data_IF_348949231938
#
_entry.id   IF_348949231938
#
_cell.length_a   1.000
_cell.length_b   1.000
_cell.length_c   1.000
_cell.angle_alpha   90.00
_cell.angle_beta   90.00
_cell.angle_gamma   90.00
#
_symmetry.space_group_name_H-M   'P 1'
#
loop_
_entity.id
_entity.type
_entity.pdbx_description
1 polymer ?
#
# COMPACT_ATOMS: atom_id res chain seq x y z
N UNK A 1 5.89 -34.48 7.72
CA UNK A 1 4.96 -34.66 6.57
C UNK A 1 3.96 -32.95 6.38
N UNK A 2 4.89 -32.64 6.08
CA UNK A 2 4.09 -30.73 5.89
C UNK A 2 3.19 -30.93 4.63
N UNK A 3 1.72 -30.91 4.35
CA UNK A 3 0.64 -30.42 3.49
C UNK A 3 1.09 -29.49 3.02
N UNK A 4 1.24 -29.27 1.50
CA UNK A 4 1.65 -28.21 1.15
C UNK A 4 -0.21 -27.34 0.96
N UNK A 5 -0.52 -26.33 1.94
CA UNK A 5 -1.22 -25.42 1.88
C UNK A 5 -1.73 -25.15 0.58
N UNK A 6 -0.77 -24.20 -0.32
CA UNK A 6 -0.77 -23.80 -1.17
C UNK A 6 -1.72 -24.38 -2.45
N UNK A 7 -1.55 -25.89 -2.33
CA UNK A 7 -2.27 -26.91 -3.55
C UNK A 7 -3.77 -26.65 -2.99
N UNK A 8 -4.34 -26.57 -1.48
CA UNK A 8 -5.24 -26.81 -1.45
C UNK A 8 -6.31 -25.44 -1.87
N UNK A 9 -5.68 -24.40 -1.84
CA UNK A 9 -6.33 -23.45 -2.13
C UNK A 9 -6.48 -23.02 -3.30
N UNK A 10 -5.64 -23.79 -4.61
CA UNK A 10 -6.05 -23.49 -6.10
C UNK A 10 -6.94 -24.56 -6.23
N UNK A 11 -6.67 -25.71 -5.42
CA UNK A 11 -8.20 -26.38 -6.00
C UNK A 11 -9.15 -25.50 -5.20
N UNK A 12 -9.65 -25.33 -4.04
CA UNK A 12 -10.22 -24.17 -3.55
C UNK A 12 -11.25 -22.94 -4.51
N UNK A 13 -10.38 -22.25 -5.02
CA UNK A 13 -10.68 -21.64 -5.78
C UNK A 13 -11.71 -21.81 -7.14
N UNK A 14 -11.15 -23.74 -7.63
CA UNK A 14 -11.54 -24.04 -8.73
C UNK A 14 -12.62 -25.05 -8.36
N UNK A 15 -13.22 -25.79 -7.20
CA UNK A 15 -14.43 -26.14 -6.90
C UNK A 15 -15.28 -25.13 -6.27
N UNK A 16 -15.73 -23.89 -6.38
CA UNK A 16 -16.10 -23.42 -5.75
C UNK A 16 -17.19 -22.61 -7.24
N UNK A 17 -16.58 -22.56 -8.38
CA UNK A 17 -17.23 -22.48 -9.31
C UNK A 17 -18.44 -23.72 -9.96
N UNK A 18 -18.16 -24.79 -8.89
CA UNK A 18 -18.92 -25.92 -9.81
C UNK A 18 -20.55 -26.10 -9.09
N UNK A 19 -20.75 -25.28 -7.86
CA UNK A 19 -21.88 -25.78 -7.17
C UNK A 19 -22.76 -24.70 -6.75
N UNK A 20 -22.76 -23.36 -7.40
CA UNK A 20 -24.14 -23.01 -7.06
C UNK A 20 -25.20 -22.51 -8.25
N UNK A 21 -26.18 -22.45 -8.43
CA UNK A 21 -27.14 -21.84 -9.01
C UNK A 21 -26.50 -20.53 -9.47
N UNK A 22 -27.49 -20.27 -11.21
CA UNK A 22 -26.49 -19.21 -11.63
C UNK A 22 -27.29 -17.88 -11.17
N UNK A 23 -26.12 -17.05 -10.13
CA UNK A 23 -26.17 -16.06 -10.01
C UNK A 23 -25.02 -14.99 -10.82
N UNK A 24 -25.78 -14.40 -11.22
CA UNK A 24 -25.13 -13.96 -12.82
C UNK A 24 -23.87 -13.29 -12.01
N UNK A 25 -23.10 -14.09 -11.64
CA UNK A 25 -21.91 -13.21 -11.88
C UNK A 25 -21.27 -12.37 -12.51
N UNK A 26 -21.23 -11.10 -12.44
CA UNK A 26 -20.66 -9.94 -13.07
C UNK A 26 -19.37 -10.48 -13.77
N UNK A 27 -19.04 -10.54 -15.01
CA UNK A 27 -17.40 -11.09 -15.34
C UNK A 27 -16.84 -10.15 -14.86
N UNK A 28 -15.68 -10.94 -14.46
CA UNK A 28 -14.40 -10.07 -14.17
C UNK A 28 -13.98 -9.19 -15.01
N UNK A 29 -13.16 -7.90 -15.06
CA UNK A 29 -12.96 -7.44 -16.13
C UNK A 29 -11.38 -8.17 -16.10
N UNK A 30 -11.10 -7.69 -17.53
CA UNK A 30 -9.24 -7.83 -18.01
C UNK A 30 -8.83 -7.45 -16.90
N UNK A 31 -8.68 -6.08 -16.75
CA UNK A 31 -7.94 -5.14 -15.97
C UNK A 31 -7.89 -5.25 -14.63
N UNK A 32 -8.83 -6.44 -13.84
CA UNK A 32 -9.46 -6.56 -12.29
C UNK A 32 -8.50 -8.17 -11.96
N UNK A 33 -8.64 -8.89 -13.04
CA UNK A 33 -7.98 -10.16 -13.27
C UNK A 33 -6.34 -9.91 -13.47
N UNK A 34 -5.68 -9.22 -13.76
CA UNK A 34 -3.84 -8.78 -14.57
C UNK A 34 -4.06 -8.06 -12.71
N UNK A 35 -4.71 -7.46 -12.42
CA UNK A 35 -4.37 -6.51 -10.82
C UNK A 35 -4.49 -7.80 -9.67
N UNK A 36 -5.26 -8.75 -9.75
CA UNK A 36 -5.01 -9.58 -8.70
C UNK A 36 -3.72 -10.77 -9.01
N UNK A 37 -3.45 -10.93 -10.31
CA UNK A 37 -1.89 -11.19 -10.63
C UNK A 37 -0.61 -10.55 -9.79
N UNK A 38 -1.05 -9.21 -10.14
CA UNK A 38 -0.57 -8.09 -9.78
C UNK A 38 -0.07 -8.29 -8.18
N UNK A 39 -0.90 -8.34 -7.56
CA UNK A 39 -1.13 -8.57 -6.08
C UNK A 39 -0.39 -9.77 -5.37
N UNK A 40 -0.86 -10.55 -6.24
CA UNK A 40 0.02 -12.25 -5.90
C UNK A 40 1.55 -11.73 -6.03
N UNK A 41 2.20 -11.19 -7.35
CA UNK A 41 3.15 -10.63 -7.75
C UNK A 41 4.43 -10.03 -6.20
N UNK A 42 3.09 -9.31 -5.74
CA UNK A 42 3.01 -8.43 -4.13
C UNK A 42 3.36 -9.42 -3.25
N UNK A 43 3.01 -10.48 -2.93
CA UNK A 43 2.77 -11.30 -2.22
C UNK A 43 3.92 -12.07 -1.70
N UNK A 44 4.60 -12.39 -3.39
CA UNK A 44 5.64 -12.75 -3.54
C UNK A 44 7.52 -12.47 -3.44
N UNK A 45 6.99 -10.81 -2.98
CA UNK A 45 8.18 -10.24 -3.24
C UNK A 45 8.64 -9.91 -1.58
N UNK A 46 9.81 -9.33 -1.71
CA UNK A 46 10.02 -8.41 -0.86
C UNK A 46 9.53 -7.22 -0.34
N UNK A 47 8.94 -7.43 1.19
CA UNK A 47 7.82 -6.25 1.84
C UNK A 47 8.76 -4.97 1.53
N UNK A 48 7.90 -4.11 0.24
CA UNK A 48 8.82 -2.83 0.05
C UNK A 48 7.70 -1.71 -0.72
N UNK A 49 6.74 -1.57 0.44
CA UNK A 49 5.21 -0.70 0.71
C UNK A 49 5.20 0.37 -0.41
N UNK A 50 6.68 0.92 -0.27
CA UNK A 50 6.43 2.34 -1.31
C UNK A 50 7.11 2.00 -2.45
N UNK A 51 7.75 0.83 -3.15
CA UNK A 51 7.99 0.25 -4.55
C UNK A 51 6.70 -0.47 -4.67
N UNK A 52 6.27 -1.35 -3.98
CA UNK A 52 4.51 -1.20 -4.26
C UNK A 52 3.70 -0.40 -4.60
N UNK A 53 3.47 0.76 -3.89
CA UNK A 53 2.90 1.30 -4.59
C UNK A 53 2.64 2.27 -6.01
N UNK A 54 4.18 2.41 -6.13
CA UNK A 54 4.67 2.54 -7.39
C UNK A 54 4.25 1.70 -8.52
N UNK A 55 4.28 0.64 -8.00
CA UNK A 55 3.65 -0.81 -9.05
C UNK A 55 2.94 -0.60 -9.53
N UNK A 56 1.97 -0.41 -8.74
CA UNK A 56 0.28 -0.62 -8.79
C UNK A 56 0.19 0.46 -9.48
N UNK A 57 0.92 1.68 -9.33
CA UNK A 57 0.49 3.20 -9.91
C UNK A 57 0.99 2.94 -11.48
N UNK A 58 2.32 2.73 -11.54
CA UNK A 58 2.36 2.19 -13.15
C UNK A 58 1.52 1.04 -13.98
N UNK A 59 1.25 0.13 -13.42
CA UNK A 59 0.60 -0.49 -13.91
C UNK A 59 -0.71 -0.27 -14.58
N UNK A 60 -1.44 0.86 -13.28
CA UNK A 60 -2.59 1.17 -13.13
C UNK A 60 -2.50 2.13 -14.56
N UNK A 61 -1.55 2.56 -15.12
CA UNK A 61 -1.56 3.83 -16.18
C UNK A 61 -1.65 2.85 -17.18
N UNK A 62 -0.45 2.12 -17.88
CA UNK A 62 -0.37 1.23 -18.63
C UNK A 62 -1.56 0.26 -19.15
N UNK A 63 -2.15 0.08 -18.21
CA UNK A 63 -3.61 -0.63 -18.41
C UNK A 63 -4.79 0.25 -19.22
N UNK A 64 -5.14 1.68 -18.06
CA UNK A 64 -5.66 2.37 -18.40
C UNK A 64 -5.57 2.64 -19.82
N UNK A 65 -4.50 3.29 -20.02
CA UNK A 65 -3.92 3.48 -21.41
C UNK A 65 -4.20 3.02 -22.59
N UNK A 66 -3.63 1.11 -22.39
CA UNK A 66 -3.65 0.02 -23.45
C UNK A 66 -5.26 -0.04 -23.44
N UNK A 67 -6.36 0.30 -22.98
CA UNK A 67 -8.19 0.67 -22.78
C UNK A 67 -8.23 2.14 -24.27
N UNK A 68 -7.64 3.02 -23.64
CA UNK A 68 -8.01 4.20 -23.84
C UNK A 68 -7.60 4.52 -25.38
N UNK A 69 -6.41 4.08 -25.97
CA UNK A 69 -6.04 4.07 -27.06
C UNK A 69 -6.50 3.44 -28.20
N UNK A 70 -7.80 2.66 -27.86
CA UNK A 70 -8.50 1.92 -28.95
C UNK A 70 -9.94 3.02 -28.93
N UNK A 71 -10.06 4.44 -28.41
CA UNK A 71 -11.23 4.99 -28.51
C UNK A 71 -11.11 6.50 -28.69
N UNK A 72 -11.19 6.98 -29.85
CA UNK A 72 -10.33 8.27 -29.47
C UNK A 72 -11.32 9.92 -29.10
N UNK A 73 -12.39 9.23 -28.52
CA UNK A 73 -13.39 10.28 -27.63
C UNK A 73 -12.48 9.79 -25.77
N UNK A 74 -11.62 8.88 -25.95
CA UNK A 74 -10.73 8.77 -24.66
C UNK A 74 -9.57 10.10 -24.81
N UNK A 75 -8.96 10.51 -23.72
CA UNK A 75 -8.01 10.64 -23.40
C UNK A 75 -6.95 9.74 -22.37
N UNK A 76 -5.56 9.76 -23.36
CA UNK A 76 -4.59 8.74 -22.83
C UNK A 76 -4.24 9.28 -21.79
N UNK A 77 -3.47 8.89 -20.63
CA UNK A 77 -3.13 9.44 -19.41
C UNK A 77 -1.06 9.61 -19.92
N UNK A 78 -0.83 8.82 -20.22
CA UNK A 78 0.60 8.76 -20.52
C UNK A 78 1.06 8.76 -21.94
N UNK A 79 0.32 7.87 -22.79
CA UNK A 79 0.62 8.19 -24.51
C UNK A 79 0.38 8.76 -24.94
N UNK A 80 1.41 9.71 -25.61
CA UNK A 80 1.38 10.74 -26.47
C UNK A 80 1.21 12.23 -25.53
N UNK A 81 1.80 11.98 -24.20
CA UNK A 81 1.85 12.95 -22.84
C UNK A 81 3.50 12.80 -22.48
N UNK A 82 3.39 13.52 -21.48
CA UNK A 82 4.80 14.17 -21.00
C UNK A 82 5.05 13.89 -19.26
N UNK A 83 4.82 12.98 -18.81
CA UNK A 83 4.83 12.47 -17.37
C UNK A 83 6.00 12.58 -16.96
N UNK A 84 6.29 14.08 -15.47
CA UNK A 84 7.40 14.52 -15.25
C UNK A 84 7.91 15.39 -16.53
N UNK A 85 9.53 14.35 -16.62
CA UNK A 85 10.07 15.37 -17.63
C UNK A 85 10.39 14.01 -19.27
N UNK A 86 9.49 12.83 -18.89
CA UNK A 86 9.38 12.36 -19.79
C UNK A 86 8.80 11.97 -21.06
N UNK A 87 8.73 11.90 -22.19
CA UNK A 87 8.11 12.25 -22.95
C UNK A 87 7.70 10.39 -23.33
N UNK A 88 6.22 10.61 -23.46
CA UNK A 88 5.99 9.01 -24.22
C UNK A 88 5.07 9.21 -25.77
N UNK A 89 6.25 8.70 -26.67
CA UNK A 89 5.85 9.34 -28.13
C UNK A 89 4.64 8.27 -28.23
N UNK A 90 3.75 8.41 -28.95
CA UNK A 90 2.27 8.18 -29.65
C UNK A 90 1.95 8.80 -30.91
N UNK A 91 1.72 7.56 -31.85
CA UNK A 91 0.84 7.56 -33.12
C UNK A 91 -0.53 6.89 -33.01
N UNK A 92 -1.63 7.59 -33.80
CA UNK A 92 -3.02 7.29 -33.09
C UNK A 92 -2.79 6.10 -34.36
N UNK A 93 -3.71 4.95 -33.75
CA UNK A 93 -4.12 3.56 -33.92
C UNK A 93 -4.90 3.31 -35.30
N UNK A 94 -4.54 2.67 -35.78
CA UNK A 94 -5.80 1.93 -36.52
C UNK A 94 -6.90 1.14 -35.93
N UNK A 95 -8.12 1.81 -35.96
CA UNK A 95 -8.73 1.25 -34.66
C UNK A 95 -9.60 -0.20 -34.98
N UNK A 96 -8.89 -1.21 -34.34
CA UNK A 96 -9.54 -2.61 -34.83
C UNK A 96 -11.15 -2.39 -35.07
N UNK A 97 -11.80 -3.77 -35.89
CA UNK A 97 -13.49 -4.15 -35.87
C UNK A 97 -13.69 -4.89 -34.36
N UNK A 98 -12.81 -5.25 -33.87
CA UNK A 98 -13.27 -5.97 -32.43
C UNK A 98 -12.55 -5.17 -31.26
N UNK A 99 -12.71 -3.70 -30.98
CA UNK A 99 -11.95 -3.53 -29.86
C UNK A 99 -12.35 -4.04 -28.55
N UNK A 100 -12.64 -4.85 -28.51
CA UNK A 100 -13.13 -5.08 -26.87
C UNK A 100 -12.22 -5.98 -26.76
N UNK A 101 -11.62 -6.84 -27.61
CA UNK A 101 -11.33 -7.89 -28.05
C UNK A 101 -9.28 -7.18 -27.79
N UNK A 102 -9.34 -6.56 -28.48
CA UNK A 102 -8.13 -5.62 -28.62
C UNK A 102 -7.54 -5.18 -27.58
N UNK A 103 -8.45 -4.15 -26.69
CA UNK A 103 -8.03 -3.66 -25.69
C UNK A 103 -7.76 -5.26 -24.49
N UNK A 104 -8.92 -6.00 -24.36
CA UNK A 104 -8.19 -7.59 -23.74
C UNK A 104 -6.76 -7.71 -24.00
N UNK A 105 -6.29 -7.83 -25.39
CA UNK A 105 -5.06 -8.12 -25.49
C UNK A 105 -3.90 -7.35 -25.04
N UNK A 106 -4.24 -6.03 -25.59
CA UNK A 106 -3.10 -4.76 -25.23
C UNK A 106 -3.20 -4.85 -23.43
N UNK A 107 -3.81 -5.09 -22.97
CA UNK A 107 -3.78 -4.98 -21.73
C UNK A 107 -3.19 -6.20 -21.10
N UNK A 108 -3.64 -7.24 -21.67
CA UNK A 108 -2.41 -8.30 -21.31
C UNK A 108 -1.46 -8.61 -21.43
N UNK A 109 -0.60 -8.15 -22.71
CA UNK A 109 0.70 -8.24 -23.15
C UNK A 109 1.19 -6.61 -22.13
N UNK A 110 0.74 -5.63 -21.80
CA UNK A 110 1.38 -4.58 -21.14
C UNK A 110 1.42 -4.69 -19.68
N UNK A 111 0.40 -5.70 -18.76
CA UNK A 111 0.48 -6.49 -17.86
C UNK A 111 1.73 -7.30 -17.14
N UNK A 112 1.49 -8.75 -18.46
CA UNK A 112 2.27 -9.75 -18.73
C UNK A 112 3.95 -9.16 -19.09
N UNK A 113 4.21 -8.05 -19.79
CA UNK A 113 5.24 -7.86 -19.73
C UNK A 113 6.48 -6.80 -18.48
N UNK A 114 5.26 -5.74 -18.22
CA UNK A 114 5.77 -5.32 -16.75
C UNK A 114 5.81 -5.98 -15.30
N UNK A 115 4.55 -7.14 -15.07
CA UNK A 115 5.26 -7.94 -13.42
C UNK A 115 6.00 -8.89 -13.97
N UNK A 116 6.43 -8.71 -15.10
CA UNK A 116 7.67 -9.50 -15.72
C UNK A 116 8.74 -9.50 -15.62
N UNK A 117 9.28 -8.05 -16.09
CA UNK A 117 10.34 -6.84 -15.58
C UNK A 117 10.48 -6.81 -14.12
N UNK A 118 9.36 -6.29 -13.36
CA UNK A 118 9.61 -5.46 -12.34
C UNK A 118 9.88 -6.79 -10.78
N UNK A 119 9.46 -7.43 -11.03
CA UNK A 119 9.45 -8.62 -10.23
C UNK A 119 10.70 -10.29 -10.45
N UNK A 120 10.63 -9.69 -11.25
CA UNK A 120 12.29 -10.87 -11.98
C UNK A 120 13.12 -11.45 -10.96
N UNK A 121 13.21 -10.63 -10.42
CA UNK A 121 14.10 -10.73 -8.94
C UNK A 121 13.52 -11.18 -7.20
N UNK A 122 12.12 -11.34 -7.80
CA UNK A 122 11.24 -11.16 -6.26
C UNK A 122 11.50 -13.12 -5.58
N UNK A 123 11.54 -13.13 -4.14
CA UNK A 123 12.01 -14.53 -3.76
C UNK A 123 11.28 -15.96 -4.53
N UNK A 124 9.80 -15.73 -5.20
CA UNK A 124 8.91 -16.07 -5.38
C UNK A 124 8.52 -15.99 -7.47
N UNK A 125 9.30 -15.28 -7.59
CA UNK A 125 9.30 -15.20 -8.96
C UNK A 125 8.43 -16.35 -9.90
N UNK A 126 9.07 -17.52 -9.72
CA UNK A 126 8.58 -18.48 -10.28
C UNK A 126 7.03 -19.21 -10.08
N UNK A 127 6.75 -18.75 -8.69
CA UNK A 127 5.15 -18.72 -8.90
C UNK A 127 4.20 -17.99 -9.16
N UNK A 128 4.94 -16.51 -9.43
CA UNK A 128 3.98 -15.52 -9.94
C UNK A 128 4.32 -15.51 -11.65
N UNK A 129 5.35 -16.13 -12.19
CA UNK A 129 5.92 -16.42 -13.21
C UNK A 129 4.49 -17.29 -14.40
N UNK A 130 4.27 -18.63 -13.44
CA UNK A 130 3.08 -19.52 -13.56
C UNK A 130 2.10 -19.00 -13.82
N UNK A 131 1.50 -18.13 -12.78
CA UNK A 131 0.15 -17.52 -12.58
C UNK A 131 -0.33 -16.63 -14.29
N UNK A 132 0.73 -15.98 -14.44
CA UNK A 132 1.11 -14.84 -15.86
C UNK A 132 1.18 -15.84 -16.61
N UNK A 133 2.09 -16.90 -16.98
CA UNK A 133 1.99 -17.89 -18.27
C UNK A 133 0.49 -18.41 -18.01
N UNK A 134 0.08 -19.20 -17.54
CA UNK A 134 -1.34 -19.58 -17.44
C UNK A 134 -2.30 -18.24 -17.78
N UNK A 135 -2.52 -17.32 -17.83
CA UNK A 135 -3.32 -16.59 -18.11
C UNK A 135 -3.27 -16.40 -19.55
N UNK A 136 -1.60 -16.20 -20.08
CA UNK A 136 -1.75 -15.80 -21.44
C UNK A 136 -1.52 -16.92 -22.40
N UNK A 137 -1.69 -18.26 -21.78
CA UNK A 137 -1.92 -19.29 -22.51
C UNK A 137 -3.24 -20.01 -22.70
N UNK A 138 -4.24 -19.33 -21.78
CA UNK A 138 -5.69 -19.79 -21.67
C UNK A 138 -6.43 -18.69 -22.67
N UNK A 139 -5.64 -17.18 -22.76
CA UNK A 139 -6.33 -16.69 -23.37
C UNK A 139 -5.94 -16.75 -25.13
N UNK A 140 -4.78 -17.71 -24.97
CA UNK A 140 -4.12 -18.11 -26.77
C UNK A 140 -3.00 -17.02 -27.36
N UNK A 141 -2.84 -16.40 -26.03
CA UNK A 141 -1.65 -15.06 -26.27
C UNK A 141 -0.27 -15.61 -26.42
N UNK A 142 0.42 -15.37 -27.31
CA UNK A 142 1.77 -15.35 -27.92
C UNK A 142 2.99 -14.65 -26.91
N UNK A 143 3.73 -15.93 -25.43
CA UNK A 143 4.00 -14.94 -24.53
C UNK A 143 5.77 -14.52 -25.18
N UNK A 144 5.68 -15.30 -26.19
CA UNK A 144 7.50 -15.20 -27.47
C UNK A 144 6.97 -13.65 -28.11
N UNK A 145 6.34 -12.73 -27.93
CA UNK A 145 5.92 -12.00 -28.32
C UNK A 145 6.31 -10.39 -28.27
N UNK A 146 7.32 -10.18 -28.53
CA UNK A 146 8.01 -9.48 -27.90
C UNK A 146 8.23 -8.10 -28.53
N UNK A 147 7.70 -7.72 -29.94
CA UNK A 147 7.50 -7.06 -30.92
C UNK A 147 6.98 -5.38 -30.57
N UNK A 148 7.97 -4.13 -30.61
CA UNK A 148 7.23 -2.99 -29.84
C UNK A 148 6.88 -1.97 -31.35
N UNK A 149 6.48 -2.12 -32.30
CA UNK A 149 5.97 -2.09 -33.63
C UNK A 149 4.60 -2.04 -33.46
N UNK A 150 4.02 -1.17 -32.54
CA UNK A 150 2.47 -0.83 -32.28
C UNK A 150 1.72 -0.80 -34.26
N UNK A 151 2.64 0.17 -34.45
CA UNK A 151 1.97 0.96 -35.71
C UNK A 151 2.21 0.08 -37.31
N UNK A 152 2.88 -0.92 -37.10
CA UNK A 152 2.03 -1.75 -38.06
C UNK A 152 2.08 -3.66 -37.22
N UNK A 153 2.07 -3.81 -36.62
CA UNK A 153 1.59 -4.31 -35.74
C UNK A 153 0.23 -4.33 -34.65
N UNK A 154 -0.26 -4.88 -33.36
CA UNK A 154 -1.58 -4.51 -33.24
C UNK A 154 -1.55 -4.66 -31.98
N UNK A 155 -2.84 -4.97 -31.19
CA UNK A 155 -2.75 -4.73 -29.65
C UNK A 155 -1.74 -5.12 -28.77
N UNK A 156 -1.24 -6.59 -29.08
CA UNK A 156 -0.03 -7.14 -28.46
C UNK A 156 1.41 -5.85 -28.27
N UNK A 157 1.33 -5.60 -29.77
CA UNK A 157 2.61 -4.70 -29.75
C UNK A 157 2.52 -3.62 -28.90
N UNK A 158 0.94 -2.78 -29.01
CA UNK A 158 0.61 -1.96 -27.88
C UNK A 158 0.85 -1.46 -26.52
N UNK A 159 0.64 -3.25 -26.24
CA UNK A 159 1.08 -3.85 -24.76
C UNK A 159 2.50 -3.82 -24.25
N UNK A 160 3.33 -4.66 -25.62
CA UNK A 160 4.40 -4.39 -25.41
C UNK A 160 5.31 -2.84 -25.21
N UNK A 161 4.72 -2.60 -26.06
CA UNK A 161 5.13 -0.29 -26.08
C UNK A 161 4.84 -0.09 -25.07
N UNK A 162 3.38 -0.38 -24.13
CA UNK A 162 3.41 0.52 -23.26
C UNK A 162 4.27 -0.01 -21.89
N UNK A 163 4.42 -1.12 -21.37
CA UNK A 163 5.26 -1.86 -20.77
C UNK A 163 6.45 -1.14 -20.91
N UNK A 164 7.35 -1.16 -22.28
CA UNK A 164 8.45 -0.56 -22.49
C UNK A 164 8.42 0.71 -21.66
N UNK A 165 7.79 1.33 -22.38
CA UNK A 165 8.02 3.05 -22.04
C UNK A 165 7.28 3.28 -20.53
N UNK A 166 6.74 2.51 -19.57
CA UNK A 166 6.66 2.69 -18.37
C UNK A 166 8.05 2.66 -17.66
N UNK A 167 8.64 1.40 -17.97
CA UNK A 167 9.62 0.63 -17.28
C UNK A 167 10.95 1.97 -17.53
N UNK A 168 10.86 2.38 -18.88
CA UNK A 168 12.01 3.48 -19.41
C UNK A 168 11.94 4.52 -18.20
N UNK A 169 10.62 5.46 -18.02
CA UNK A 169 9.91 6.28 -16.83
C UNK A 169 10.24 6.08 -15.52
N UNK A 170 10.20 4.83 -15.31
CA UNK A 170 10.46 4.51 -14.17
C UNK A 170 12.18 4.63 -13.82
N UNK A 171 12.42 4.48 -14.58
CA UNK A 171 14.30 4.43 -14.07
C UNK A 171 14.66 6.11 -14.69
N UNK A 172 13.86 6.50 -14.65
CA UNK A 172 13.81 8.46 -14.25
C UNK A 172 13.38 8.83 -13.51
N UNK A 173 12.13 8.51 -12.97
CA UNK A 173 11.25 8.89 -12.17
C UNK A 173 11.74 9.61 -10.13
N UNK A 174 13.04 9.33 -10.26
CA UNK A 174 13.63 9.31 -8.49
C UNK A 174 13.65 8.40 -7.84
N UNK A 175 12.73 7.43 -7.93
CA UNK A 175 12.88 6.10 -7.60
C UNK A 175 14.21 5.20 -7.02
N UNK A 176 15.46 5.68 -7.97
CA UNK A 176 16.56 4.88 -8.10
C UNK A 176 16.23 3.58 -8.65
N UNK A 177 15.15 2.90 -9.23
CA UNK A 177 15.71 1.54 -9.31
C UNK A 177 16.41 0.68 -10.37
N UNK A 178 17.73 1.41 -11.28
CA UNK A 178 18.19 1.17 -11.77
C UNK A 178 19.57 0.66 -10.98
N UNK A 179 19.63 1.33 -9.65
CA UNK A 179 20.43 -0.02 -8.34
C UNK A 179 19.39 0.16 -7.41
N UNK A 180 18.20 -0.78 -7.56
CA UNK A 180 17.78 -1.78 -6.76
C UNK A 180 16.97 -0.91 -5.60
N UNK A 181 16.62 0.34 -5.94
CA UNK A 181 16.23 1.41 -4.94
C UNK A 181 16.76 1.27 -3.98
N UNK A 182 18.51 1.16 -3.83
CA UNK A 182 19.05 1.83 -2.80
C UNK A 182 19.53 2.86 -2.47
N UNK A 183 19.27 3.38 -1.36
CA UNK A 183 19.83 4.57 -0.58
C UNK A 183 20.98 5.25 -0.78
N UNK A 184 21.16 6.69 -1.18
CA UNK A 184 22.51 7.39 -1.85
C UNK A 184 22.86 8.20 -0.99
N UNK A 185 22.23 8.22 0.01
CA UNK A 185 23.30 9.58 1.11
C UNK A 185 22.57 9.23 2.55
N UNK A 186 21.59 8.21 3.10
CA UNK A 186 20.60 8.18 4.11
C UNK A 186 21.60 7.41 4.57
N UNK A 187 21.95 7.67 6.15
CA UNK A 187 22.76 6.30 7.15
C UNK A 187 22.42 6.43 8.75
N UNK A 188 21.89 5.50 9.66
CA UNK A 188 21.59 5.32 10.44
C UNK A 188 22.43 5.92 11.26
N UNK A 189 21.76 6.66 12.22
CA UNK A 189 22.85 6.92 13.58
C UNK A 189 22.67 6.52 14.44
N UNK A 190 21.78 5.90 15.07
CA UNK A 190 21.75 4.65 16.15
C UNK A 190 22.19 3.36 15.58
N UNK A 191 22.81 2.88 16.63
CA UNK A 191 23.22 1.37 16.41
C UNK A 191 21.96 0.28 16.50
N UNK A 192 22.26 -0.82 16.04
CA UNK A 192 20.91 -1.61 16.41
C UNK A 192 20.20 -2.07 17.49
N UNK A 193 18.60 -1.98 17.56
CA UNK A 193 18.25 -2.12 18.71
C UNK A 193 18.00 -4.56 18.88
N UNK A 194 19.17 -5.33 19.67
CA UNK A 194 18.76 -6.53 19.95
C UNK A 194 17.74 -6.76 20.35
N UNK A 195 16.51 -7.30 20.03
CA UNK A 195 15.29 -7.87 20.08
C UNK A 195 15.28 -8.36 21.22
N UNK A 196 16.00 -9.34 21.20
CA UNK A 196 16.43 -10.71 22.11
C UNK A 196 16.49 -10.18 23.82
N UNK A 197 17.49 -8.76 23.60
CA UNK A 197 18.15 -8.39 24.76
C UNK A 197 17.40 -7.58 25.55
N UNK A 198 16.76 -7.33 26.59
CA UNK A 198 16.42 -6.33 27.60
C UNK A 198 17.01 -5.07 27.89
N UNK A 199 15.75 -3.90 27.52
CA UNK A 199 15.94 -2.40 27.53
C UNK A 199 16.41 -2.08 26.09
N UNK A 200 17.36 -0.77 25.87
CA UNK A 200 17.74 0.25 24.86
C UNK A 200 18.53 0.90 25.73
N UNK A 201 20.18 -0.15 26.09
CA UNK A 201 21.32 0.86 26.81
C UNK A 201 22.25 1.03 25.78
N UNK A 202 22.24 0.90 24.16
CA UNK A 202 23.22 1.64 23.38
C UNK A 202 22.35 2.69 22.75
N UNK A 203 21.44 2.96 22.33
CA UNK A 203 20.52 4.18 22.05
C UNK A 203 21.78 5.27 21.91
N UNK A 204 21.82 5.88 20.81
CA UNK A 204 22.54 7.45 21.25
C UNK A 204 21.63 8.44 21.19
N UNK A 205 21.22 8.91 20.10
CA UNK A 205 19.78 9.92 20.05
C UNK A 205 17.83 9.42 19.92
N UNK A 206 17.54 9.32 21.17
CA UNK A 206 15.98 8.96 21.19
C UNK A 206 14.84 9.49 20.34
N UNK A 207 15.62 10.32 19.64
CA UNK A 207 14.50 10.82 18.73
C UNK A 207 14.90 10.56 17.09
N UNK A 208 15.82 10.15 17.16
CA UNK A 208 16.22 9.04 15.89
C UNK A 208 16.26 7.73 15.50
N UNK A 209 15.68 7.34 14.33
CA UNK A 209 15.15 5.82 13.92
C UNK A 209 16.56 5.04 13.89
N UNK A 210 15.74 3.69 15.02
CA UNK A 210 16.81 2.91 15.32
C UNK A 210 16.49 1.29 14.58
N UNK A 211 17.45 0.61 13.58
CA UNK A 211 17.14 -0.24 13.09
C UNK A 211 16.93 -1.50 14.13
N UNK A 212 16.65 -2.36 13.75
CA UNK A 212 16.12 -3.44 14.58
C UNK A 212 16.74 -5.03 14.17
N UNK A 213 17.48 -5.33 14.63
CA UNK A 213 17.98 -7.08 14.88
C UNK A 213 16.66 -7.97 15.60
N UNK A 214 16.57 -8.57 14.71
CA UNK A 214 15.74 -9.75 15.05
C UNK A 214 16.67 -11.18 15.21
N UNK A 215 15.78 -12.34 15.49
CA UNK A 215 16.44 -13.69 16.04
C UNK A 215 16.13 -14.08 14.52
N UNK A 216 15.78 -13.87 13.98
CA UNK A 216 15.13 -14.24 12.47
C UNK A 216 14.56 -13.58 11.97
N UNK A 217 14.38 -13.56 10.71
CA UNK A 217 14.00 -12.72 9.98
C UNK A 217 13.73 -13.37 8.46
N UNK A 218 12.05 -13.30 8.75
CA UNK A 218 11.64 -14.09 6.80
C UNK A 218 10.85 -12.86 6.40
N UNK A 219 11.13 -13.29 4.81
CA UNK A 219 10.69 -12.80 4.00
C UNK A 219 9.07 -12.49 3.61
N UNK A 220 8.33 -12.11 2.72
CA UNK A 220 6.72 -12.40 2.45
C UNK A 220 6.77 -14.08 2.17
N UNK A 221 7.66 -14.33 1.37
CA UNK A 221 7.55 -15.64 1.16
C UNK A 221 8.46 -16.94 2.03
N UNK A 222 8.53 -16.58 3.46
CA UNK A 222 8.56 -17.54 4.07
C UNK A 222 10.65 -17.77 4.03
N UNK A 223 11.39 -17.46 3.20
CA UNK A 223 12.61 -17.40 3.47
C UNK A 223 13.70 -16.32 4.59
N UNK A 224 14.37 -17.20 5.02
CA UNK A 224 14.94 -16.41 5.81
C UNK A 224 16.26 -15.58 5.08
N UNK A 225 15.99 -13.92 5.60
CA UNK A 225 17.05 -12.58 5.37
C UNK A 225 17.75 -12.29 6.56
N UNK A 226 18.66 -11.37 5.92
CA UNK A 226 19.18 -10.37 6.46
C UNK A 226 18.37 -10.35 8.19
N UNK A 227 18.68 -10.16 9.89
CA UNK A 227 18.08 -10.46 10.70
C UNK A 227 18.49 -8.79 11.07
N UNK A 228 19.00 -7.61 10.58
CA UNK A 228 19.64 -6.46 10.57
C UNK A 228 18.63 -5.63 9.45
N UNK A 229 17.51 -4.97 9.53
CA UNK A 229 16.47 -4.99 8.81
C UNK A 229 16.80 -2.93 8.38
N UNK A 230 17.09 -2.80 7.27
CA UNK A 230 17.71 -1.28 6.97
C UNK A 230 16.14 -0.18 7.12
N UNK A 231 16.78 1.29 7.71
CA UNK A 231 15.48 1.69 6.99
C UNK A 231 15.15 2.10 5.55
N UNK A 232 13.75 1.37 5.26
CA UNK A 232 13.18 1.42 4.21
C UNK A 232 12.86 2.88 3.35
N UNK A 233 13.34 2.92 2.19
CA UNK A 233 13.28 4.02 1.23
C UNK A 233 13.03 5.42 2.18
N UNK A 234 14.15 5.52 2.33
CA UNK A 234 13.97 7.14 3.35
C UNK A 234 14.10 8.54 2.71
N UNK A 235 14.66 7.86 1.13
CA UNK A 235 15.20 9.23 -0.18
C UNK A 235 13.33 9.44 -1.18
N UNK A 236 12.63 8.32 -0.60
CA UNK A 236 11.29 8.48 -1.06
C UNK A 236 10.90 9.84 -1.47
N UNK A 237 10.93 10.96 -1.04
CA UNK A 237 10.24 12.04 -1.54
C UNK A 237 11.16 12.38 -3.07
N UNK A 238 11.72 12.21 -3.41
CA UNK A 238 12.72 12.33 -4.70
C UNK A 238 11.73 12.09 -5.92
N UNK A 239 11.14 10.58 -5.54
CA UNK A 239 10.13 9.93 -6.61
C UNK A 239 9.08 11.09 -7.09
N UNK A 240 8.64 10.90 -8.41
CA UNK A 240 7.91 11.48 -9.13
C UNK A 240 6.92 11.49 -8.56
N UNK A 241 5.41 12.31 -7.61
CA UNK A 241 4.10 12.03 -7.92
C UNK A 241 3.48 11.99 -8.87
N UNK A 242 1.78 11.60 -8.91
CA UNK A 242 0.34 11.54 -9.48
C UNK A 242 0.05 12.63 -9.56
N UNK A 243 -0.17 13.44 -8.48
CA UNK A 243 -1.23 14.57 -8.28
C UNK A 243 -0.82 15.18 -7.55
N UNK A 244 0.36 15.04 -6.39
CA UNK A 244 0.59 16.16 -5.45
C UNK A 244 1.56 17.56 -6.75
N UNK A 245 0.83 18.77 -5.70
CA UNK A 245 1.74 19.88 -6.80
C UNK A 245 2.48 20.19 -6.03
N UNK A 246 4.19 19.78 -7.38
CA UNK A 246 5.68 21.07 -6.41
C UNK A 246 5.11 21.60 -5.69
N UNK A 247 4.58 22.94 -5.50
CA UNK A 247 4.23 23.79 -4.45
C UNK A 247 4.20 23.13 -3.09
N UNK A 248 3.35 21.88 -2.91
CA UNK A 248 3.22 21.69 -1.37
C UNK A 248 4.71 20.68 -1.19
N UNK A 249 5.62 20.59 -1.65
CA UNK A 249 7.08 20.44 -1.26
C UNK A 249 8.23 21.70 -0.54
N UNK A 250 8.71 20.95 0.20
CA UNK A 250 10.04 21.58 0.56
C UNK A 250 11.46 21.02 0.06
N UNK A 251 12.33 21.50 -0.09
CA UNK A 251 13.94 21.24 0.16
C UNK A 251 14.29 21.38 1.90
N UNK A 252 14.60 20.25 1.97
CA UNK A 252 15.06 20.41 3.86
C UNK A 252 16.04 19.73 3.94
N UNK A 253 17.37 20.68 4.61
CA UNK A 253 18.26 20.14 4.78
C UNK A 253 18.50 19.11 6.11
N UNK A 254 19.39 18.07 6.25
CA UNK A 254 19.41 17.51 7.63
C UNK A 254 21.04 16.64 7.35
N UNK A 255 21.81 16.72 8.07
CA UNK A 255 22.96 15.98 8.30
C UNK A 255 23.70 15.68 6.65
N UNK A 256 23.88 16.85 6.65
CA UNK A 256 24.45 17.14 5.13
C UNK A 256 24.20 17.28 3.55
N UNK A 257 22.64 16.58 3.98
CA UNK A 257 22.30 16.46 2.61
C UNK A 257 20.89 16.96 2.47
N UNK A 258 19.54 17.47 0.95
CA UNK A 258 18.76 17.37 0.77
C UNK A 258 18.00 16.74 1.18
N UNK A 259 16.77 16.48 1.69
CA UNK A 259 15.37 15.97 1.22
C UNK A 259 14.04 16.69 0.90
N UNK A 260 13.35 16.37 0.19
CA UNK A 260 12.18 16.67 -0.78
C UNK A 260 11.12 16.36 0.65
N UNK A 261 10.56 16.58 1.02
CA UNK A 261 9.31 16.86 1.91
C UNK A 261 7.91 17.14 1.21
N UNK A 262 6.89 16.56 1.24
CA UNK A 262 5.64 16.93 1.12
C UNK A 262 4.57 16.99 2.47
N UNK A 263 4.21 17.77 2.07
CA UNK A 263 3.01 18.72 3.81
C UNK A 263 3.66 18.57 5.06
N UNK A 264 4.90 19.21 5.06
CA UNK A 264 5.13 18.96 6.23
C UNK A 264 4.70 20.43 7.08
N UNK A 265 4.18 20.06 7.94
CA UNK A 265 2.63 20.71 8.82
C UNK A 265 2.91 20.78 10.09
N UNK A 266 3.74 19.73 10.47
CA UNK A 266 4.07 19.47 11.81
C UNK A 266 5.02 18.62 12.34
N UNK A 267 5.76 19.24 13.13
CA UNK A 267 7.24 18.26 13.28
C UNK A 267 6.57 17.41 14.54
N UNK A 268 7.45 16.16 14.64
CA UNK A 268 7.23 15.33 15.68
C UNK A 268 7.63 16.07 17.19
N UNK A 269 7.29 15.00 18.15
CA UNK A 269 7.64 15.92 19.53
C UNK A 269 9.18 15.09 19.89
N UNK A 270 9.63 15.78 20.03
CA UNK A 270 11.65 15.15 20.67
C UNK A 270 11.35 15.22 22.03
N UNK A 271 11.91 14.29 22.48
CA UNK A 271 12.33 14.13 23.89
C UNK A 271 13.73 15.31 23.54
N UNK A 272 13.50 16.25 25.37
CA UNK A 272 14.78 16.63 25.50
C UNK A 272 15.49 16.16 26.83
N UNK A 273 16.53 15.88 26.72
CA UNK A 273 17.19 15.18 27.33
C UNK A 273 18.23 16.06 28.54
N UNK A 274 18.51 17.23 27.97
CA UNK A 274 19.08 18.63 28.44
C UNK A 274 17.93 18.88 29.71
N UNK A 275 16.90 18.79 29.94
CA UNK A 275 15.72 19.36 30.81
C UNK A 275 14.78 18.53 31.36
N UNK A 276 15.57 17.92 32.48
CA UNK A 276 15.19 16.84 33.08
C UNK A 276 13.52 17.23 34.07
N UNK A 277 13.02 18.66 33.93
CA UNK A 277 11.82 18.77 34.31
C UNK A 277 10.85 18.96 33.13
N UNK A 278 11.49 18.66 31.81
CA UNK A 278 10.84 19.11 30.83
C UNK A 278 10.87 18.02 29.73
N UNK A 279 10.62 16.52 30.17
CA UNK A 279 10.93 15.37 29.03
C UNK A 279 9.65 15.35 28.38
N UNK A 280 9.79 16.23 27.19
CA UNK A 280 8.24 15.89 26.60
C UNK A 280 7.24 15.30 27.24
N UNK A 281 6.29 15.93 27.38
CA UNK A 281 4.82 15.23 27.68
C UNK A 281 4.23 14.39 26.78
N UNK A 282 4.42 15.10 25.49
CA UNK A 282 4.03 14.59 23.92
C UNK A 282 4.50 13.24 23.87
N UNK A 283 5.92 13.17 23.59
CA UNK A 283 6.63 11.93 23.44
C UNK A 283 6.82 11.21 24.17
N UNK A 284 6.51 11.05 25.49
CA UNK A 284 6.61 9.92 26.57
C UNK A 284 4.44 9.28 26.27
N UNK A 285 3.65 10.76 26.04
CA UNK A 285 2.49 10.26 26.20
C UNK A 285 2.24 9.26 24.23
N UNK A 286 2.67 9.63 23.22
CA UNK A 286 2.50 9.16 21.89
C UNK A 286 3.23 7.53 22.13
N UNK A 287 3.79 7.74 23.31
CA UNK A 287 4.65 6.30 22.71
C UNK A 287 4.33 5.35 24.17
N UNK A 288 3.71 5.72 24.94
CA UNK A 288 3.06 4.80 26.45
C UNK A 288 1.63 4.40 25.80
N UNK A 289 0.95 5.54 25.11
CA UNK A 289 0.16 4.93 24.31
C UNK A 289 -0.37 3.56 23.62
N UNK A 290 0.91 3.25 22.89
CA UNK A 290 1.12 1.87 22.14
C UNK A 290 0.99 0.90 23.10
N UNK A 291 1.79 1.22 24.60
CA UNK A 291 1.81 -0.19 25.17
C UNK A 291 0.16 0.06 25.90
N UNK A 292 -0.70 0.91 26.11
CA UNK A 292 -2.28 0.59 26.85
C UNK A 292 -3.08 -0.08 25.74
N UNK A 293 -2.57 0.27 23.87
CA UNK A 293 -3.26 -0.43 23.45
C UNK A 293 -3.01 -1.99 23.26
N UNK A 294 -1.46 -1.95 23.84
CA UNK A 294 -1.13 -3.25 23.61
C UNK A 294 -2.13 -4.51 24.59
N UNK A 295 -2.17 -3.67 25.90
CA UNK A 295 -2.75 -4.27 27.04
C UNK A 295 -4.20 -4.67 26.92
N UNK A 296 -4.60 -3.80 25.85
CA UNK A 296 -6.32 -4.31 25.19
C UNK A 296 -6.59 -5.72 24.39
N UNK A 297 -5.13 -6.14 24.13
CA UNK A 297 -5.24 -7.44 23.26
C UNK A 297 -5.38 -8.37 24.53
N UNK A 298 -6.07 -8.46 25.65
CA UNK A 298 -5.96 -9.66 26.73
C UNK A 298 -7.38 -9.71 26.67
N UNK A 299 -7.84 -11.22 26.11
CA UNK A 299 -8.80 -11.29 26.18
C UNK A 299 -9.89 -11.80 27.38
N UNK A 300 -8.99 -11.62 28.45
CA UNK A 300 -9.65 -11.93 29.65
C UNK A 300 -9.55 -10.90 30.42
N UNK A 301 -9.71 -9.74 30.05
CA UNK A 301 -9.93 -8.30 30.96
C UNK A 301 -11.42 -8.44 30.89
N UNK A 302 -12.34 -8.86 30.32
CA UNK A 302 -13.70 -9.07 30.31
C UNK A 302 -14.70 -7.66 30.33
N UNK A 303 -13.80 -6.85 29.28
CA UNK A 303 -14.22 -5.18 29.04
C UNK A 303 -15.11 -5.45 27.42
N UNK A 304 -16.10 -5.49 27.42
CA UNK A 304 -16.95 -5.46 26.41
C UNK A 304 -17.59 -3.87 26.12
N UNK A 305 -17.04 -3.68 24.56
CA UNK A 305 -17.17 -2.63 23.40
C UNK A 305 -17.92 -2.62 22.11
N UNK A 306 -19.02 -1.77 22.33
CA UNK A 306 -19.83 -1.20 21.13
C UNK A 306 -19.43 -0.99 20.09
N UNK A 307 -18.71 -1.98 19.30
CA UNK A 307 -18.19 -0.88 18.04
C UNK A 307 -18.94 -0.73 16.71
N UNK A 308 -20.47 -0.74 16.74
CA UNK A 308 -21.29 0.33 15.99
C UNK A 308 -20.84 1.61 15.81
N UNK A 309 -21.30 2.44 14.52
CA UNK A 309 -21.00 3.07 13.95
C UNK A 309 -21.55 4.66 14.62
N UNK A 310 -22.18 4.44 15.89
CA UNK A 310 -23.23 4.69 17.14
C UNK A 310 -22.08 5.46 17.66
N UNK A 311 -20.94 4.20 18.32
CA UNK A 311 -20.25 4.32 19.62
C UNK A 311 -18.74 4.55 19.19
N UNK A 312 -17.98 4.57 18.13
CA UNK A 312 -17.12 4.38 17.32
C UNK A 312 -17.04 5.75 16.23
N UNK A 313 -16.56 6.45 16.36
CA UNK A 313 -16.25 7.43 14.79
C UNK A 313 -14.52 7.83 15.22
N UNK A 314 -14.21 8.84 14.49
CA UNK A 314 -13.26 9.40 14.04
C UNK A 314 -13.42 10.93 15.03
N UNK A 315 -11.61 10.50 15.87
CA UNK A 315 -11.55 11.38 16.87
C UNK A 315 -12.10 13.02 15.96
N UNK A 316 -12.38 14.17 16.46
CA UNK A 316 -12.45 15.48 16.00
C UNK A 316 -11.49 16.43 16.34
N UNK A 317 -10.70 15.70 17.10
CA UNK A 317 -9.45 16.58 17.72
C UNK A 317 -8.26 15.89 18.51
N UNK A 318 -7.22 16.31 18.71
CA UNK A 318 -6.45 15.83 19.07
C UNK A 318 -5.18 16.17 20.11
N UNK A 319 -5.06 15.94 21.42
CA UNK A 319 -4.80 16.60 22.25
C UNK A 319 -3.80 17.43 22.29
N UNK A 320 -3.48 18.56 22.85
CA UNK A 320 -2.70 19.78 22.55
C UNK A 320 -1.80 20.02 23.71
N UNK A 321 -2.25 19.16 25.14
CA UNK A 321 -1.43 19.20 26.22
C UNK A 321 -2.14 18.37 27.12
N UNK A 322 -0.99 17.78 28.18
CA UNK A 322 -1.09 16.44 28.90
C UNK A 322 -2.57 16.35 29.70
N UNK A 323 -3.05 18.03 30.31
CA UNK A 323 -4.22 18.06 30.88
C UNK A 323 -5.29 17.43 30.45
N UNK A 324 -5.27 17.55 28.69
CA UNK A 324 -6.50 16.77 27.97
C UNK A 324 -6.09 15.74 27.91
N UNK A 325 -5.14 14.77 27.75
CA UNK A 325 -5.01 13.03 27.91
C UNK A 325 -6.26 12.36 28.62
N UNK A 326 -6.35 12.65 29.85
CA UNK A 326 -7.74 11.77 30.46
C UNK A 326 -8.86 11.64 29.65
N UNK A 327 -9.05 12.89 29.09
CA UNK A 327 -10.38 13.02 28.41
C UNK A 327 -10.61 13.03 26.63
N UNK A 328 -9.69 12.71 26.18
CA UNK A 328 -9.58 12.34 24.68
C UNK A 328 -9.37 10.65 24.90
N UNK A 329 -8.72 9.73 25.96
CA UNK A 329 -8.31 8.18 26.01
C UNK A 329 -8.70 8.12 27.54
N UNK A 330 -9.50 7.34 27.57
CA UNK A 330 -9.61 6.64 29.21
C UNK A 330 -9.33 5.38 29.49
N UNK A 331 -8.02 5.52 30.09
CA UNK A 331 -7.27 4.74 30.78
C UNK A 331 -7.55 3.53 31.30
N UNK A 332 -8.53 3.26 31.97
CA UNK A 332 -9.04 2.69 33.07
C UNK A 332 -10.03 1.86 31.84
N UNK A 333 -10.95 2.35 31.40
CA UNK A 333 -11.99 1.50 30.77
C UNK A 333 -11.13 1.00 28.67
N UNK A 334 -10.66 2.00 28.96
CA UNK A 334 -9.55 2.04 26.97
C UNK A 334 -11.21 3.23 26.38
N UNK A 335 -11.27 3.00 24.82
CA UNK A 335 -12.24 3.12 23.85
C UNK A 335 -12.06 4.68 23.62
N UNK A 336 -12.71 5.39 22.36
CA UNK A 336 -12.58 6.84 21.83
C UNK A 336 -13.36 7.48 22.55
N UNK A 337 -13.46 8.32 23.39
CA UNK A 337 -14.30 9.24 23.81
C UNK A 337 -14.80 9.63 22.64
N UNK A 338 -15.04 10.20 21.23
CA UNK A 338 -15.15 10.53 20.19
C UNK A 338 -17.15 10.10 19.67
N UNK A 339 -18.01 10.61 19.60
CA UNK A 339 -19.35 10.32 19.22
C UNK A 339 -18.96 9.95 17.62
N UNK A 340 -20.14 8.61 17.61
CA UNK A 340 -19.98 8.12 16.56
C UNK A 340 -21.22 8.89 15.81
N UNK A 341 -22.35 7.90 14.49
CA UNK A 341 -23.13 8.51 14.18
C UNK A 341 -24.47 7.79 14.63
N UNK A 342 -25.37 8.53 15.29
CA UNK A 342 -26.61 7.98 16.12
C UNK A 342 -27.05 7.60 14.90
N UNK A 343 -27.35 7.94 13.74
CA UNK A 343 -28.59 6.98 12.99
C UNK A 343 -27.78 6.94 11.58
N UNK A 344 -28.28 6.17 10.95
CA UNK A 344 -27.21 5.23 9.46
C UNK A 344 -28.53 6.16 8.48
N UNK A 345 -27.17 7.19 7.75
CA UNK A 345 -28.01 7.48 6.72
C UNK A 345 -29.01 7.01 5.34
N UNK A 346 -28.65 5.85 5.38
CA UNK A 346 -29.38 4.58 4.36
C UNK A 346 -30.58 4.47 4.83
N UNK A 347 -31.04 3.82 6.13
CA UNK A 347 -31.80 3.39 6.54
C UNK A 347 -32.87 4.66 7.42
N UNK A 348 -32.32 5.58 7.85
CA UNK A 348 -32.98 6.67 8.52
C UNK A 348 -33.35 5.87 10.07
N UNK A 349 -32.80 5.04 10.52
CA UNK A 349 -32.86 4.17 11.51
C UNK A 349 -31.40 4.60 12.50
N UNK A 350 -31.68 4.45 13.93
CA UNK A 350 -30.34 4.31 15.12
C UNK A 350 -29.63 2.82 14.38
N UNK A 351 -28.63 3.17 14.95
CA UNK A 351 -28.13 1.59 14.74
C UNK A 351 -27.98 1.00 15.93
N UNK A 352 -27.75 -0.42 15.45
CA UNK A 352 -28.06 -1.67 16.49
C UNK A 352 -26.61 -2.12 17.15
N UNK A 353 -26.51 -1.67 18.54
CA UNK A 353 -25.09 -1.85 19.08
C UNK A 353 -24.54 -3.41 18.97
N UNK A 354 -23.52 -3.10 18.54
CA UNK A 354 -22.47 -4.44 18.37
C UNK A 354 -21.73 -4.93 18.96
N UNK A 355 -22.06 -5.48 20.32
CA UNK A 355 -21.50 -5.65 21.44
C UNK A 355 -19.67 -7.13 21.28
N UNK A 356 -19.11 -6.56 21.49
CA UNK A 356 -17.88 -7.42 21.49
C UNK A 356 -16.80 -7.05 22.48
N UNK A 357 -15.75 -8.61 23.11
CA UNK A 357 -14.78 -8.21 24.05
C UNK A 357 -13.80 -7.44 23.26
N UNK A 358 -13.12 -6.16 23.86
CA UNK A 358 -12.32 -5.67 23.21
C UNK A 358 -11.23 -6.03 23.06
N UNK A 359 -10.61 -6.93 23.50
CA UNK A 359 -9.17 -7.90 23.30
C UNK A 359 -9.45 -8.57 21.83
N UNK A 360 -10.68 -9.05 21.39
CA UNK A 360 -10.95 -9.32 20.24
C UNK A 360 -11.28 -8.34 18.96
N UNK A 361 -11.64 -7.48 19.37
CA UNK A 361 -11.82 -6.45 18.49
C UNK A 361 -10.22 -5.83 18.14
N UNK A 362 -9.06 -5.56 19.16
CA UNK A 362 -8.41 -5.15 19.03
C UNK A 362 -7.35 -6.01 18.21
N UNK A 363 -7.62 -7.17 18.15
CA UNK A 363 -6.94 -8.50 18.04
C UNK A 363 -7.21 -8.27 16.50
N UNK A 364 -8.89 -8.24 15.96
CA UNK A 364 -9.02 -8.37 14.86
C UNK A 364 -8.15 -7.02 13.91
N UNK A 365 -8.65 -5.77 14.37
CA UNK A 365 -8.12 -4.16 13.83
C UNK A 365 -6.20 -5.06 13.63
N UNK A 366 -6.01 -5.50 14.47
CA UNK A 366 -4.12 -5.41 14.30
C UNK A 366 -4.31 -6.47 13.18
N UNK A 367 -4.83 -6.85 12.94
CA UNK A 367 -4.68 -8.79 11.71
C UNK A 367 -4.98 -8.06 10.81
N UNK A 368 -5.93 -7.02 10.51
CA UNK A 368 -6.61 -6.81 9.64
C UNK A 368 -5.72 -5.76 8.16
N UNK A 369 -4.92 -4.82 9.54
CA UNK A 369 -3.59 -3.76 8.81
C UNK A 369 -2.02 -4.26 8.90
N UNK A 370 -2.52 -5.54 9.72
CA UNK A 370 -0.87 -6.25 9.49
C UNK A 370 -0.33 -6.45 8.41
N UNK A 371 0.99 -6.12 8.44
CA UNK A 371 1.54 -6.51 6.66
C UNK A 371 2.89 -7.55 7.24
N UNK A 372 2.41 -8.62 7.80
CA UNK A 372 3.10 -10.04 7.54
C UNK A 372 3.00 -11.14 6.38
N UNK A 373 2.98 -12.03 6.67
CA UNK A 373 3.65 -12.78 5.56
C UNK A 373 2.73 -13.11 4.35
N UNK A 374 2.23 -13.42 3.18
CA UNK A 374 1.84 -13.45 2.45
C UNK A 374 0.95 -11.99 2.40
N UNK A 375 1.51 -11.20 2.45
CA UNK A 375 1.19 -9.81 2.84
C UNK A 375 1.03 -9.10 0.98
N UNK A 376 -0.06 -8.89 0.80
CA UNK A 376 0.17 -7.36 -0.29
C UNK A 376 0.68 -6.09 -0.22
N UNK A 377 0.94 -6.05 0.95
CA UNK A 377 1.72 -4.82 1.46
C UNK A 377 0.76 -3.41 1.79
N UNK A 378 0.33 -2.58 2.73
CA UNK A 378 -0.32 -1.93 2.82
C UNK A 378 -0.97 -1.24 1.60
N UNK A 379 -0.56 -0.53 0.38
CA UNK A 379 -1.16 -0.58 -1.17
C UNK A 379 -1.72 -1.22 -1.43
N UNK A 380 -1.32 -2.35 -1.64
CA UNK A 380 -2.10 -3.60 -2.41
C UNK A 380 -3.29 -4.10 -1.35
N UNK A 381 -2.95 -3.70 -0.21
CA UNK A 381 -4.73 -3.96 0.80
C UNK A 381 -5.54 -3.07 0.70
N UNK A 382 -5.15 -1.89 -0.09
CA UNK A 382 -6.59 -1.04 -1.05
C UNK A 382 -7.35 -1.48 -1.43
N UNK A 383 -6.16 -2.27 -2.93
CA UNK A 383 -7.38 -2.95 -3.85
C UNK A 383 -7.91 -4.50 -3.64
N UNK A 384 -7.55 -4.91 -2.42
CA UNK A 384 -8.42 -5.64 -2.00
C UNK A 384 -9.28 -5.37 -1.30
N UNK A 385 -9.58 -4.36 -0.57
CA UNK A 385 -10.65 -3.95 0.11
C UNK A 385 -11.55 -3.27 -1.42
N UNK A 386 -10.96 -2.66 -2.06
CA UNK A 386 -11.99 -2.24 -3.56
C UNK A 386 -12.82 -3.19 -4.59
N UNK A 387 -11.78 -4.64 -4.37
CA UNK A 387 -12.32 -5.40 -5.03
C UNK A 387 -13.74 -6.33 -4.24
N UNK A 388 -13.14 -6.13 -3.03
CA UNK A 388 -14.54 -6.96 -1.81
C UNK A 388 -15.94 -6.38 -2.18
N UNK A 389 -14.99 -5.06 -2.48
CA UNK A 389 -16.41 -3.80 -2.18
C UNK A 389 -17.55 -3.75 -3.31
N UNK A 390 -16.48 -4.49 -4.65
CA UNK A 390 -17.46 -4.12 -5.88
C UNK A 390 -17.74 -5.17 -6.25
N UNK A 391 -17.45 -6.69 -5.43
CA UNK A 391 -18.15 -7.46 -5.32
C UNK A 391 -19.47 -7.67 -4.83
N UNK A 392 -19.93 -7.06 -3.87
CA UNK A 392 -20.91 -6.67 -3.46
C UNK A 392 -22.36 -6.25 -4.26
N UNK A 393 -23.12 -7.37 -3.88
CA UNK A 393 -24.81 -7.13 -4.75
C UNK A 393 -25.45 -5.78 -4.65
N UNK A 394 -24.54 -4.99 -3.95
CA UNK A 394 -25.43 -3.20 -4.27
C UNK A 394 -24.67 -2.67 -4.25
N UNK A 395 -23.69 -3.10 -4.80
CA UNK A 395 -22.62 -2.07 -6.00
C UNK A 395 -22.93 -1.77 -7.08
N UNK A 396 -23.20 -0.72 -7.19
CA UNK A 396 -23.27 0.21 -8.49
C UNK A 396 -21.56 0.97 -8.99
N UNK A 397 -21.46 0.78 -10.54
CA UNK A 397 -20.32 0.56 -10.77
C UNK A 397 -20.76 2.67 -11.38
N UNK A 398 -21.21 3.31 -10.76
CA UNK A 398 -20.70 4.44 -10.99
C UNK A 398 -20.07 5.31 -10.36
N UNK A 399 -19.44 6.14 -11.27
CA UNK A 399 -18.49 6.67 -11.29
C UNK A 399 -18.75 8.17 -10.60
N UNK A 400 -18.02 8.60 -9.30
CA UNK A 400 -18.04 9.35 -8.16
C UNK A 400 -19.39 8.93 -7.30
N UNK A 401 -19.97 8.12 -7.62
CA UNK A 401 -21.46 8.44 -6.83
C UNK A 401 -22.62 8.87 -8.02
N UNK A 402 -22.41 9.26 -9.20
CA UNK A 402 -23.53 10.01 -9.64
C UNK A 402 -23.29 9.33 -11.56
N UNK A 403 -24.44 9.54 -12.44
CA UNK A 403 -24.61 9.31 -13.56
C UNK A 403 -24.81 7.69 -14.04
N UNK A 404 -24.87 7.45 -15.09
CA UNK A 404 -24.98 6.12 -15.57
C UNK A 404 -23.83 5.28 -15.20
N UNK A 405 -24.40 4.10 -14.72
CA UNK A 405 -23.24 2.94 -14.60
C UNK A 405 -22.22 2.56 -15.78
N UNK A 406 -21.33 2.51 -15.49
CA UNK A 406 -20.61 2.31 -16.54
C UNK A 406 -19.70 0.61 -16.68
N UNK A 407 -19.40 -0.05 -17.54
CA UNK A 407 -18.98 -1.02 -17.66
C UNK A 407 -18.03 -1.79 -16.87
N UNK A 408 -18.06 -2.50 -16.55
CA UNK A 408 -16.89 -2.84 -15.48
C UNK A 408 -15.51 -2.70 -16.04
N UNK A 409 -15.10 -3.37 -16.89
CA UNK A 409 -13.22 -2.66 -17.22
C UNK A 409 -13.23 -1.09 -17.31
N UNK A 410 -14.17 -0.25 -18.02
CA UNK A 410 -13.84 0.96 -17.87
C UNK A 410 -13.89 1.25 -16.24
N UNK A 411 -14.95 0.71 -15.35
CA UNK A 411 -15.04 1.06 -14.00
C UNK A 411 -13.50 0.89 -13.58
N UNK A 412 -13.46 -0.23 -13.20
CA UNK A 412 -11.84 -0.78 -12.76
C UNK A 412 -10.46 -0.31 -12.82
N UNK A 413 -10.66 0.50 -14.54
CA UNK A 413 -9.31 1.02 -15.35
C UNK A 413 -9.47 2.35 -14.16
N UNK A 414 -10.47 3.39 -14.11
CA UNK A 414 -10.21 4.23 -13.77
C UNK A 414 -10.51 3.94 -12.36
N UNK A 415 -10.86 3.29 -11.64
CA UNK A 415 -11.24 3.05 -9.88
C UNK A 415 -9.16 2.49 -9.87
N UNK A 416 -8.60 1.67 -10.58
CA UNK A 416 -7.11 1.10 -10.01
C UNK A 416 -6.12 2.72 -10.64
N UNK A 417 -6.18 3.42 -11.39
CA UNK A 417 -5.18 4.59 -11.97
C UNK A 417 -5.76 5.52 -10.71
N UNK A 418 -6.85 6.05 -10.09
CA UNK A 418 -7.07 7.02 -9.25
C UNK A 418 -6.38 6.22 -8.02
N UNK A 419 -6.73 4.93 -7.38
CA UNK A 419 -5.94 4.36 -6.21
C UNK A 419 -4.88 4.22 -6.61
N UNK A 420 -4.29 3.68 -7.60
CA UNK A 420 -2.81 3.44 -7.32
C UNK A 420 -1.93 4.70 -7.69
N UNK A 421 -2.73 5.98 -7.96
CA UNK A 421 -2.22 7.44 -8.22
C UNK A 421 -2.26 7.44 -6.39
N UNK A 422 -3.36 7.93 -6.05
CA UNK A 422 -3.26 8.06 -4.42
C UNK A 422 -2.32 7.47 -3.76
N UNK A 423 -2.42 6.08 -3.47
CA UNK A 423 -1.68 4.93 -2.71
C UNK A 423 0.26 5.80 -3.11
N UNK A 424 0.32 5.92 -4.33
CA UNK A 424 1.35 6.36 -4.79
C UNK A 424 1.90 8.01 -4.21
N UNK A 425 1.26 8.78 -4.07
CA UNK A 425 1.32 9.97 -3.32
C UNK A 425 1.41 9.99 -1.82
N UNK A 426 0.25 8.92 -1.26
CA UNK A 426 0.32 8.89 0.25
C UNK A 426 1.66 8.21 0.26
N UNK A 427 2.24 7.13 -0.40
CA UNK A 427 3.78 6.51 0.14
C UNK A 427 4.86 7.72 -0.24
N UNK A 428 4.75 8.57 -1.28
CA UNK A 428 6.00 9.82 -1.09
C UNK A 428 5.74 10.67 -0.15
N UNK A 429 4.49 11.06 0.11
CA UNK A 429 4.18 12.21 1.36
C UNK A 429 4.60 11.40 2.70
N UNK A 430 4.27 10.20 2.90
CA UNK A 430 4.96 9.56 4.07
C UNK A 430 6.46 8.92 4.46
N UNK A 431 6.95 8.57 3.42
CA UNK A 431 8.21 8.46 3.44
C UNK A 431 9.03 9.58 3.27
N UNK A 432 8.47 10.63 2.61
CA UNK A 432 9.22 11.83 3.01
C UNK A 432 9.24 12.45 3.84
N UNK A 433 9.09 12.48 4.84
CA UNK A 433 8.32 13.46 6.32
C UNK A 433 9.65 12.01 7.16
N UNK A 434 8.86 10.25 6.96
CA UNK A 434 9.62 9.73 7.70
C UNK A 434 11.44 9.68 7.75
N UNK A 435 11.64 9.98 5.76
CA UNK A 435 13.21 9.87 5.60
C UNK A 435 13.69 11.17 6.78
N UNK A 436 13.08 12.55 6.08
CA UNK A 436 13.85 13.56 6.53
C UNK A 436 13.70 13.38 8.22
N UNK A 437 12.48 13.35 8.92
CA UNK A 437 12.15 13.59 10.17
C UNK A 437 13.15 12.64 11.37
N UNK A 438 13.16 11.33 10.43
CA UNK A 438 14.07 10.21 11.07
C UNK A 438 13.90 9.25 12.27
N UNK A 439 12.53 9.59 12.57
CA UNK A 439 11.94 9.59 13.86
C UNK A 439 12.04 8.24 14.43
N UNK A 440 12.27 8.16 15.35
CA UNK A 440 11.74 6.70 16.45
C UNK A 440 10.85 6.36 16.27
N UNK A 441 10.85 4.75 16.46
CA UNK A 441 9.92 3.62 16.59
C UNK A 441 9.49 3.45 18.01
N UNK A 442 8.70 3.30 18.03
CA UNK A 442 7.66 3.35 19.38
C UNK A 442 8.54 1.70 20.38
N UNK A 443 9.03 1.06 19.61
CA UNK A 443 9.44 0.10 20.53
C UNK A 443 10.89 0.43 21.06
N UNK A 444 12.06 1.11 20.39
CA UNK A 444 13.08 1.54 21.01
C UNK A 444 12.84 2.93 21.85
N UNK A 445 11.69 3.98 21.20
CA UNK A 445 12.04 4.33 22.52
C UNK A 445 10.80 4.06 23.84
N UNK A 446 10.16 3.07 23.94
CA UNK A 446 9.30 2.72 25.33
C UNK A 446 10.30 1.97 26.06
N UNK A 447 10.94 0.52 25.13
CA UNK A 447 12.32 0.27 26.13
C UNK A 447 13.40 1.64 26.60
N UNK A 448 13.50 2.43 26.04
CA UNK A 448 14.81 3.60 26.34
C UNK A 448 13.78 3.99 27.38
N UNK A 449 12.68 4.38 27.37
CA UNK A 449 11.87 5.42 28.50
C UNK A 449 11.99 4.14 30.18
N UNK A 450 11.44 3.07 29.45
CA UNK A 450 11.37 2.41 30.49
C UNK A 450 12.88 1.86 31.10
N UNK A 451 13.99 1.87 30.45
CA UNK A 451 15.44 1.77 31.41
C UNK A 451 15.53 3.09 32.16
N UNK A 452 15.04 4.08 31.64
CA UNK A 452 15.19 5.59 32.39
C UNK A 452 14.12 5.50 33.59
N UNK A 453 13.23 4.57 33.39
CA UNK A 453 12.15 4.80 34.82
C UNK A 453 11.23 6.17 34.55
N UNK A 454 10.97 6.36 33.21
CA UNK A 454 10.26 7.43 32.25
C UNK A 454 8.80 6.92 31.74
N UNK A 455 8.50 5.26 31.84
CA UNK A 455 7.37 4.80 31.32
C UNK A 455 6.63 4.37 32.75
#
# INVERSE_FOLDING_TARGET
>A
MKLNFSILRLAAIYIIIISAAPKAYTQVSVAREWNEILLEAIRNDYARPTVHARNLYHHSIITYDAWAAFDNSKDTYFLGDTLDNYICDFQALNIPINIEEARKEAISYASFYFIKSRYQNSPDYNATYILMYEYMLAHGYNITNSNLDYINGGPAELGNYLAQEILNYGYTDGSNELLGYENTFYTTSNPSLVMSEPGNPNLIDPNRWQALTLDSTIDQSGNLVDNTLPFLSPEWGNVSPFAMPTSMSNGLFRDGDWYQVYFDTVKPAYLNESDSSSWDSFYKWNHSLVSIWQSHLDPSDGVIWDISPASIGNNSWYPTDSTEYSSFYNLTDGGDPSTGRTINPITGSPYTPQLVPRGDYARVLAEFWADGLDSETPPGHWFEIYHYVSDQPLFERKWQGIGTELDALEFDLKVHLTLGGTMHDAAISSWSLKGYYDYIRPVSSIRYLAGNGQS
#
